data_IF_025192825382
#
_entry.id   IF_025192825382
#
_cell.length_a   1.000
_cell.length_b   1.000
_cell.length_c   1.000
_cell.angle_alpha   90.00
_cell.angle_beta   90.00
_cell.angle_gamma   90.00
#
_symmetry.space_group_name_H-M   'P 1'
#
loop_
_entity.id
_entity.type
_entity.pdbx_description
1 polymer ?
#
# COMPACT_ATOMS: atom_id res chain seq x y z
N UNK A 1 -50.93 15.83 -4.12
CA UNK A 1 -50.57 15.11 -2.94
C UNK A 1 -50.82 13.60 -3.35
N UNK A 2 -51.53 13.12 -4.41
CA UNK A 2 -51.95 11.07 -4.52
C UNK A 2 -50.24 11.14 -5.53
N UNK A 3 -50.10 11.85 -6.22
CA UNK A 3 -48.82 11.59 -6.81
C UNK A 3 -47.07 11.78 -6.60
N UNK A 4 -47.58 12.17 -5.34
CA UNK A 4 -45.72 12.04 -4.49
C UNK A 4 -46.70 10.94 -3.71
N UNK A 5 -47.36 10.08 -3.12
CA UNK A 5 -47.57 9.03 -2.25
C UNK A 5 -47.20 7.68 -3.16
N UNK A 6 -47.95 7.37 -4.20
CA UNK A 6 -47.16 6.29 -5.61
C UNK A 6 -46.14 6.35 -6.16
N UNK A 7 -45.32 7.66 -6.10
CA UNK A 7 -43.48 7.82 -6.36
C UNK A 7 -42.90 7.04 -4.67
N UNK A 8 -43.08 7.83 -3.70
CA UNK A 8 -42.97 7.02 -2.43
C UNK A 8 -42.50 5.18 -2.10
N UNK A 9 -44.52 5.05 -2.31
CA UNK A 9 -44.58 3.55 -2.59
C UNK A 9 -43.71 3.00 -3.37
N UNK A 10 -43.41 3.50 -4.40
CA UNK A 10 -42.69 2.56 -5.71
C UNK A 10 -40.77 2.78 -5.51
N UNK A 11 -40.66 3.69 -4.67
CA UNK A 11 -39.32 4.02 -3.94
C UNK A 11 -38.84 2.71 -3.22
N UNK A 12 -39.80 2.44 -2.36
CA UNK A 12 -39.62 1.54 -1.02
C UNK A 12 -39.99 0.23 -1.55
N UNK A 13 -40.84 0.38 -3.11
CA UNK A 13 -41.11 -1.31 -3.04
C UNK A 13 -39.53 -1.82 -3.65
N UNK A 14 -38.80 -0.93 -4.70
CA UNK A 14 -37.59 -1.05 -5.20
C UNK A 14 -36.36 -1.12 -4.19
N UNK A 15 -36.61 -0.46 -2.68
CA UNK A 15 -35.83 -0.54 -2.06
C UNK A 15 -35.73 -2.11 -1.11
N UNK A 16 -37.10 -2.68 -1.12
CA UNK A 16 -37.28 -3.58 -0.60
C UNK A 16 -36.70 -5.21 -1.55
N UNK A 17 -37.03 -4.75 -3.08
CA UNK A 17 -36.48 -5.74 -3.95
C UNK A 17 -34.74 -6.19 -3.65
N UNK A 18 -34.43 -4.73 -3.71
CA UNK A 18 -32.85 -4.41 -4.06
C UNK A 18 -32.16 -5.27 -2.54
N UNK A 19 -32.88 -5.13 -1.52
CA UNK A 19 -32.68 -5.61 -0.44
C UNK A 19 -32.76 -7.21 -0.56
N UNK A 20 -34.37 -8.04 -0.52
CA UNK A 20 -34.42 -9.22 -1.22
C UNK A 20 -32.62 -9.82 -1.78
N UNK A 21 -33.10 -9.01 -3.13
CA UNK A 21 -31.71 -9.84 -3.99
C UNK A 21 -29.97 -9.50 -3.25
N UNK A 22 -29.94 -8.64 -2.70
CA UNK A 22 -28.48 -8.77 -1.68
C UNK A 22 -28.63 -9.57 -0.49
N UNK A 23 -29.94 -9.95 -0.17
CA UNK A 23 -29.76 -10.91 0.81
C UNK A 23 -29.94 -12.23 0.22
N UNK A 24 -30.23 -12.41 -1.16
CA UNK A 24 -30.07 -13.79 -1.49
C UNK A 24 -28.72 -14.26 -2.04
N UNK A 25 -27.98 -12.85 -2.92
CA UNK A 25 -26.81 -13.06 -3.33
C UNK A 25 -25.90 -13.26 -2.14
N UNK A 26 -26.39 -12.61 -1.24
CA UNK A 26 -25.43 -13.03 0.00
C UNK A 26 -25.26 -14.71 0.41
N UNK A 27 -26.43 -15.08 0.62
CA UNK A 27 -26.39 -16.71 1.25
C UNK A 27 -25.81 -17.14 0.07
N UNK A 28 -26.13 -17.14 -1.39
CA UNK A 28 -25.18 -17.90 -2.06
C UNK A 28 -24.11 -17.59 -1.85
N UNK A 29 -23.25 -16.77 -1.79
CA UNK A 29 -21.86 -16.49 -1.89
C UNK A 29 -21.46 -17.46 -0.34
N UNK A 30 -22.34 -16.82 1.10
CA UNK A 30 -21.48 -17.46 1.88
C UNK A 30 -21.53 -19.21 1.91
N UNK A 31 -22.87 -19.59 1.21
CA UNK A 31 -22.60 -21.30 0.96
C UNK A 31 -21.56 -21.80 -0.19
N UNK A 32 -20.73 -20.89 -0.54
CA UNK A 32 -19.95 -21.23 -1.73
C UNK A 32 -18.70 -21.07 -0.98
N UNK A 33 -18.49 -19.86 -0.24
CA UNK A 33 -17.12 -19.48 0.67
C UNK A 33 -17.38 -20.00 1.87
N UNK A 34 -18.23 -20.86 2.71
CA UNK A 34 -18.01 -21.33 4.00
C UNK A 34 -17.25 -22.70 3.81
N UNK A 35 -16.80 -23.54 2.98
CA UNK A 35 -15.77 -24.55 3.25
C UNK A 35 -14.40 -23.95 3.08
N UNK A 36 -14.14 -22.32 2.29
CA UNK A 36 -12.60 -22.17 2.65
C UNK A 36 -12.26 -20.95 3.07
N UNK A 37 -13.43 -20.18 4.08
CA UNK A 37 -13.31 -19.40 5.15
C UNK A 37 -13.08 -20.10 6.76
N UNK A 38 -13.71 -21.17 7.03
CA UNK A 38 -13.67 -21.43 8.53
C UNK A 38 -14.01 -20.31 9.41
N UNK A 39 -15.43 -19.60 8.85
CA UNK A 39 -15.48 -18.54 9.27
C UNK A 39 -17.12 -18.92 10.23
N UNK A 40 -17.28 -19.19 11.50
CA UNK A 40 -18.67 -18.64 12.29
C UNK A 40 -19.78 -17.91 11.19
N UNK A 41 -20.81 -18.49 11.33
CA UNK A 41 -21.56 -17.89 10.12
C UNK A 41 -22.20 -16.42 10.97
N UNK A 42 -21.81 -16.03 12.23
CA UNK A 42 -22.18 -14.48 12.72
C UNK A 42 -21.01 -13.57 12.10
N UNK A 43 -20.03 -13.63 12.05
CA UNK A 43 -18.82 -13.37 11.10
C UNK A 43 -19.21 -12.59 9.73
N UNK A 44 -20.20 -13.65 9.12
CA UNK A 44 -20.54 -13.71 7.57
C UNK A 44 -21.92 -12.70 7.61
N UNK A 45 -22.20 -12.37 8.78
CA UNK A 45 -23.60 -11.44 9.10
C UNK A 45 -23.07 -10.10 8.49
N UNK A 46 -21.82 -9.89 8.75
CA UNK A 46 -21.00 -8.34 8.62
C UNK A 46 -20.16 -8.33 8.08
N UNK A 47 -20.50 -7.72 6.76
CA UNK A 47 -19.38 -7.53 5.62
C UNK A 47 -18.04 -6.99 5.91
N UNK A 48 -18.51 -6.16 6.85
CA UNK A 48 -16.92 -4.90 7.59
C UNK A 48 -16.36 -5.94 8.28
N UNK A 49 -16.75 -6.88 9.63
CA UNK A 49 -16.09 -7.26 10.57
C UNK A 49 -15.75 -8.63 9.48
N UNK A 50 -16.25 -9.46 8.43
CA UNK A 50 -15.82 -10.44 7.49
C UNK A 50 -14.56 -9.97 6.65
N UNK A 51 -14.46 -8.38 6.65
CA UNK A 51 -13.44 -7.53 5.75
C UNK A 51 -12.16 -7.95 6.36
N UNK A 52 -12.19 -7.24 7.82
CA UNK A 52 -11.46 -7.23 9.21
C UNK A 52 -10.94 -8.50 9.11
N UNK A 53 -11.60 -9.49 9.56
CA UNK A 53 -11.06 -10.70 9.94
C UNK A 53 -10.14 -11.12 8.84
N UNK A 54 -10.55 -10.84 7.74
CA UNK A 54 -10.19 -11.47 6.16
C UNK A 54 -8.66 -10.67 6.01
N UNK A 55 -8.71 -9.21 5.80
CA UNK A 55 -7.95 -8.04 5.15
C UNK A 55 -6.88 -7.26 6.49
N UNK A 56 -7.89 -7.64 7.30
CA UNK A 56 -7.33 -6.12 8.60
C UNK A 56 -6.23 -6.99 9.49
N UNK A 57 -5.65 -5.99 10.31
CA UNK A 57 -4.27 -6.40 11.19
C UNK A 57 -5.00 -7.63 12.28
N UNK A 58 -5.80 -8.10 12.25
CA UNK A 58 -6.35 -9.41 13.56
C UNK A 58 -6.14 -10.71 12.00
N UNK A 59 -6.11 -10.34 11.27
CA UNK A 59 -5.65 -11.50 10.09
C UNK A 59 -4.45 -12.25 10.59
N UNK A 60 -3.43 -11.52 11.06
CA UNK A 60 -2.21 -11.83 11.15
C UNK A 60 -1.75 -11.97 12.52
N UNK A 61 -1.48 -13.16 13.48
CA UNK A 61 -0.86 -13.57 14.36
C UNK A 61 0.69 -12.78 14.41
N UNK A 62 0.90 -12.29 15.31
CA UNK A 62 2.03 -11.95 15.89
C UNK A 62 2.63 -12.54 16.97
N UNK A 63 3.60 -13.60 17.48
CA UNK A 63 3.90 -14.02 18.42
C UNK A 63 4.27 -12.46 19.55
N UNK A 64 3.69 -12.91 20.87
CA UNK A 64 4.59 -12.26 22.17
C UNK A 64 5.98 -11.71 21.70
N UNK A 65 7.03 -12.81 21.35
CA UNK A 65 8.48 -12.62 21.38
C UNK A 65 9.09 -11.55 20.10
N UNK A 66 7.77 -11.48 18.99
CA UNK A 66 8.29 -11.23 17.80
C UNK A 66 7.68 -9.56 18.50
N UNK A 67 6.60 -8.84 18.70
CA UNK A 67 6.02 -8.07 19.16
C UNK A 67 6.86 -7.41 20.04
N UNK A 68 7.43 -8.34 21.08
CA UNK A 68 8.79 -7.56 22.44
C UNK A 68 10.03 -7.11 20.83
N UNK A 69 10.21 -8.00 20.45
CA UNK A 69 11.25 -7.28 19.21
C UNK A 69 11.33 -5.98 19.13
N UNK A 70 10.37 -6.40 17.74
CA UNK A 70 9.71 -4.76 16.99
C UNK A 70 9.63 -3.62 17.97
N UNK A 71 9.43 -4.20 19.02
CA UNK A 71 8.92 -2.86 19.93
C UNK A 71 10.47 -2.18 20.53
N UNK A 72 10.97 -2.98 20.85
CA UNK A 72 12.29 -2.62 21.19
C UNK A 72 13.57 -1.78 20.47
N UNK A 73 13.42 -2.34 19.02
CA UNK A 73 13.90 -1.95 17.97
C UNK A 73 13.17 -0.81 17.52
N UNK A 74 11.94 -0.13 16.97
CA UNK A 74 11.42 0.69 17.48
C UNK A 74 11.88 1.76 18.24
N UNK A 75 12.13 1.45 19.39
CA UNK A 75 12.01 2.24 20.82
C UNK A 75 14.13 2.96 20.28
N UNK A 76 14.78 1.51 20.10
CA UNK A 76 16.52 2.07 19.96
C UNK A 76 16.23 2.93 18.71
N UNK A 77 16.06 2.27 17.44
CA UNK A 77 16.46 3.41 16.07
C UNK A 77 15.44 4.68 16.44
N UNK A 78 14.06 4.96 16.57
CA UNK A 78 13.29 5.93 16.28
C UNK A 78 12.43 6.34 17.94
N UNK A 79 12.94 5.59 18.55
CA UNK A 79 12.40 6.11 19.89
C UNK A 79 10.81 6.35 20.16
N UNK A 80 9.99 5.54 18.81
CA UNK A 80 8.89 5.46 19.22
C UNK A 80 7.92 3.96 20.65
N UNK A 81 7.85 4.42 21.14
CA UNK A 81 7.00 3.53 22.63
C UNK A 81 6.13 2.93 22.36
N UNK A 82 5.33 3.35 21.32
CA UNK A 82 4.12 2.83 20.98
C UNK A 82 4.11 2.53 19.41
N UNK A 83 3.60 1.40 18.46
CA UNK A 83 3.34 1.22 16.98
C UNK A 83 1.75 1.84 17.16
N UNK A 84 1.84 2.21 15.65
CA UNK A 84 0.04 2.54 15.53
C UNK A 84 -0.30 1.14 14.93
N UNK A 85 -1.87 1.52 14.47
CA UNK A 85 -2.71 0.01 14.19
C UNK A 85 -1.95 -0.20 13.14
N UNK A 86 -1.88 -1.78 12.75
CA UNK A 86 -1.40 -2.54 11.43
C UNK A 86 -0.08 -2.19 11.43
N UNK A 87 1.07 -1.61 12.17
CA UNK A 87 2.48 -1.42 11.51
C UNK A 87 3.27 -2.70 12.16
N UNK A 88 2.55 -3.45 13.44
CA UNK A 88 3.59 -4.38 13.94
C UNK A 88 2.96 -5.42 13.03
N UNK A 89 1.86 -5.95 12.68
CA UNK A 89 1.44 -7.13 12.03
C UNK A 89 2.41 -6.63 10.15
N UNK A 90 2.34 -5.52 9.66
CA UNK A 90 3.19 -5.59 8.58
C UNK A 90 4.67 -6.06 8.63
N UNK A 91 5.43 -5.07 10.18
CA UNK A 91 6.61 -5.32 10.46
C UNK A 91 6.98 -6.70 10.47
N UNK A 92 6.01 -7.33 11.56
CA UNK A 92 6.49 -9.24 11.70
C UNK A 92 6.24 -10.02 10.42
N UNK A 93 5.41 -9.26 9.26
CA UNK A 93 5.13 -10.35 8.22
C UNK A 93 6.68 -10.35 7.43
N UNK A 94 6.95 -8.71 7.02
CA UNK A 94 8.62 -8.64 6.58
C UNK A 94 9.13 -9.23 7.29
N UNK A 95 9.29 -8.84 8.63
CA UNK A 95 11.01 -9.85 9.31
C UNK A 95 11.24 -11.69 9.35
N UNK A 96 9.50 -11.83 8.88
CA UNK A 96 9.35 -13.44 8.35
C UNK A 96 10.25 -13.74 7.37
N UNK A 97 10.12 -12.56 5.78
CA UNK A 97 10.71 -12.70 4.57
C UNK A 97 9.66 -12.74 4.15
N UNK A 98 8.16 -12.36 4.49
CA UNK A 98 6.97 -12.65 3.22
C UNK A 98 6.41 -11.91 2.84
N UNK A 99 6.20 -11.71 1.64
CA UNK A 99 5.60 -10.28 1.14
C UNK A 99 3.96 -10.13 1.35
N UNK A 100 3.96 -8.51 1.00
CA UNK A 100 2.53 -8.34 1.89
C UNK A 100 1.90 -6.95 1.29
N UNK A 101 1.11 -6.43 1.03
CA UNK A 101 0.41 -5.40 0.44
C UNK A 101 -0.37 -4.69 1.82
N UNK A 102 0.67 -3.55 2.36
CA UNK A 102 -0.23 -2.57 3.35
C UNK A 102 -0.96 -1.19 2.83
N UNK A 103 -2.22 -1.38 2.81
CA UNK A 103 -3.10 -0.01 2.15
C UNK A 103 -3.13 -0.03 3.63
N UNK A 104 -3.15 1.66 4.09
CA UNK A 104 -2.87 2.15 5.06
C UNK A 104 -2.93 3.53 4.77
N UNK A 105 -4.14 4.42 5.63
CA UNK A 105 -4.23 5.75 4.81
C UNK A 105 -3.32 6.52 5.20
N UNK A 106 -2.94 7.80 4.93
CA UNK A 106 -2.13 8.85 4.84
C UNK A 106 -2.38 9.48 6.14
N UNK A 107 -0.69 9.17 6.77
CA UNK A 107 -0.88 9.33 8.34
C UNK A 107 -1.21 8.84 9.32
N UNK A 108 -1.07 7.03 8.75
CA UNK A 108 -0.66 6.04 9.15
C UNK A 108 0.83 5.91 9.58
N UNK A 109 1.96 6.19 9.06
CA UNK A 109 2.85 6.21 9.32
C UNK A 109 3.62 4.65 8.83
N UNK A 110 3.41 4.89 7.45
CA UNK A 110 3.39 3.69 6.31
C UNK A 110 5.48 3.44 6.77
N UNK A 111 5.69 4.44 6.59
CA UNK A 111 7.74 4.46 6.38
C UNK A 111 8.01 3.90 7.19
N UNK A 112 7.55 3.66 8.66
CA UNK A 112 7.87 3.10 9.77
C UNK A 112 7.88 1.57 9.22
N UNK A 113 7.01 1.39 8.51
CA UNK A 113 6.90 -0.31 8.30
C UNK A 113 8.04 -0.92 7.46
N UNK A 114 8.83 -0.35 6.48
CA UNK A 114 10.10 -0.72 5.67
C UNK A 114 11.34 -0.01 6.59
N UNK A 115 11.51 1.40 7.14
CA UNK A 115 12.26 1.64 7.99
C UNK A 115 13.00 0.83 9.25
N UNK A 116 11.78 0.63 9.82
CA UNK A 116 12.56 -0.58 10.92
C UNK A 116 12.74 -1.74 10.54
N UNK A 117 12.40 -2.39 9.43
CA UNK A 117 13.02 -3.61 8.95
C UNK A 117 14.65 -3.49 8.56
N UNK A 118 14.61 -2.37 7.37
CA UNK A 118 15.50 -2.25 7.03
C UNK A 118 17.42 -2.13 7.99
N UNK A 119 17.11 -1.28 8.20
CA UNK A 119 17.58 -0.90 10.16
C UNK A 119 17.57 -1.91 10.36
N UNK A 120 17.23 -3.30 10.85
CA UNK A 120 17.06 -4.65 11.29
C UNK A 120 17.92 -5.93 10.99
N UNK A 121 17.35 -5.70 9.39
CA UNK A 121 17.46 -7.24 8.38
C UNK A 121 19.49 -6.77 8.34
N UNK A 122 20.30 -7.99 7.91
CA UNK A 122 21.66 -7.89 7.67
C UNK A 122 21.95 -6.83 6.37
N UNK A 123 20.95 -7.50 5.27
CA UNK A 123 21.05 -6.55 3.64
C UNK A 123 20.30 -5.11 3.84
N UNK A 124 20.47 -4.57 2.41
CA UNK A 124 19.91 -3.60 2.25
C UNK A 124 18.31 -3.55 2.27
N UNK A 125 17.43 -2.62 2.09
CA UNK A 125 16.49 -2.07 1.93
C UNK A 125 15.91 -1.00 0.62
N UNK A 126 15.84 -1.51 -0.73
CA UNK A 126 15.24 -0.72 -1.50
C UNK A 126 13.77 -0.44 -1.76
N UNK A 127 13.45 1.00 -1.79
CA UNK A 127 12.13 1.93 -1.71
C UNK A 127 12.10 2.46 -3.29
N UNK A 128 10.99 1.73 -3.97
CA UNK A 128 10.69 2.84 -5.12
C UNK A 128 9.60 3.48 -4.87
N UNK A 129 10.05 5.25 -4.84
CA UNK A 129 8.56 6.03 -4.53
C UNK A 129 8.58 6.91 -5.81
N UNK A 130 7.33 7.50 -6.08
CA UNK A 130 7.18 7.99 -7.40
C UNK A 130 7.05 9.70 -6.88
N UNK A 131 7.76 9.80 -5.61
CA UNK A 131 7.99 11.42 -5.55
C UNK A 131 9.54 11.58 -4.94
N UNK A 132 10.21 12.78 -5.98
CA UNK A 132 11.69 12.91 -5.61
C UNK A 132 11.18 13.64 -4.30
N UNK A 133 11.00 14.59 -4.24
CA UNK A 133 10.63 15.24 -3.25
C UNK A 133 10.61 14.76 -1.77
N UNK A 134 9.41 13.48 -1.73
CA UNK A 134 9.63 12.98 -0.23
C UNK A 134 10.97 12.06 0.00
N UNK A 135 11.59 11.57 -0.88
CA UNK A 135 12.64 10.85 -0.41
C UNK A 135 13.61 11.31 -0.01
N UNK A 136 13.88 12.82 -0.15
CA UNK A 136 14.96 13.52 -0.02
C UNK A 136 14.41 13.85 1.84
N UNK A 137 13.07 14.26 1.91
CA UNK A 137 12.14 14.52 3.46
C UNK A 137 12.26 13.21 4.28
N UNK A 138 11.90 12.17 3.95
CA UNK A 138 11.85 10.85 4.49
C UNK A 138 13.56 10.38 4.86
N UNK A 139 14.92 10.87 3.96
CA UNK A 139 16.06 10.88 4.19
C UNK A 139 16.61 11.47 5.43
N UNK A 140 15.79 12.96 5.31
CA UNK A 140 16.45 13.76 6.28
C UNK A 140 15.65 13.72 7.78
N UNK A 141 14.44 13.27 7.34
CA UNK A 141 13.53 12.96 8.52
C UNK A 141 14.34 11.96 9.54
N UNK A 142 15.24 10.93 9.02
CA UNK A 142 15.53 10.12 9.75
C UNK A 142 16.43 10.24 11.10
N UNK A 143 16.88 9.68 12.23
CA UNK A 143 17.46 9.64 13.27
C UNK A 143 18.78 9.60 12.86
N UNK A 144 19.52 10.19 13.44
CA UNK A 144 21.14 10.67 12.90
C UNK A 144 21.61 9.28 12.59
N UNK A 145 21.75 8.10 13.54
CA UNK A 145 22.25 6.75 13.36
C UNK A 145 21.93 5.91 11.92
N UNK A 146 20.20 6.52 11.73
CA UNK A 146 19.69 5.93 10.61
C UNK A 146 20.30 6.62 9.26
N UNK A 147 20.17 7.28 9.07
CA UNK A 147 20.68 8.88 8.22
C UNK A 147 21.50 8.65 7.64
N UNK A 148 22.27 8.02 8.24
CA UNK A 148 23.98 7.91 8.12
C UNK A 148 23.84 6.74 7.02
N UNK A 149 23.33 5.64 7.33
CA UNK A 149 22.92 4.53 6.54
C UNK A 149 21.63 4.50 5.64
N UNK A 150 21.20 5.69 4.98
CA UNK A 150 19.87 5.60 3.79
C UNK A 150 20.96 6.30 3.01
N UNK A 151 20.14 6.14 1.29
CA UNK A 151 20.81 7.16 0.60
C UNK A 151 19.60 7.32 -0.15
N UNK A 152 19.79 8.07 -1.12
CA UNK A 152 18.73 8.18 -2.13
C UNK A 152 19.20 7.88 -3.69
N UNK A 153 18.74 7.75 -4.80
CA UNK A 153 18.83 7.58 -6.00
C UNK A 153 18.17 8.29 -6.89
N UNK A 154 18.07 9.64 -7.26
CA UNK A 154 16.95 10.59 -8.08
C UNK A 154 17.81 11.10 -9.24
N UNK A 155 17.29 11.56 -10.40
CA UNK A 155 17.14 12.79 -11.68
C UNK A 155 18.40 13.80 -10.79
N UNK A 156 18.05 14.38 -9.64
CA UNK A 156 18.64 15.95 -8.86
C UNK A 156 19.92 15.78 -9.04
N UNK A 157 20.93 14.27 -8.58
CA UNK A 157 21.65 14.22 -8.47
C UNK A 157 22.80 14.28 -9.39
N UNK A 158 24.01 15.04 -9.07
CA UNK A 158 24.81 15.44 -10.21
C UNK A 158 25.76 13.93 -10.24
N UNK A 159 26.78 13.78 -11.17
CA UNK A 159 27.27 12.56 -11.82
C UNK A 159 28.49 11.97 -10.85
N UNK A 160 28.94 12.97 -9.88
CA UNK A 160 30.43 12.35 -8.90
C UNK A 160 29.53 11.92 -7.88
N UNK A 161 28.09 12.95 -7.55
CA UNK A 161 27.71 12.21 -6.42
C UNK A 161 27.03 11.18 -6.55
N UNK A 162 26.27 10.78 -7.93
CA UNK A 162 25.74 9.76 -8.14
C UNK A 162 26.72 8.56 -8.23
N UNK A 163 27.80 8.54 -8.89
CA UNK A 163 29.04 7.18 -8.47
C UNK A 163 29.34 6.76 -7.27
N UNK A 164 29.47 7.89 -6.47
CA UNK A 164 29.71 7.75 -5.08
C UNK A 164 28.66 7.05 -4.31
N UNK A 165 27.40 7.21 -4.65
CA UNK A 165 26.24 6.59 -3.80
C UNK A 165 25.98 5.10 -4.58
N UNK A 166 26.43 5.00 -5.70
CA UNK A 166 25.90 3.70 -6.52
C UNK A 166 27.28 2.57 -6.28
N UNK A 167 29.13 3.26 -5.36
CA UNK A 167 29.78 2.67 -5.24
C UNK A 167 29.57 2.35 -3.82
N UNK A 168 29.01 2.97 -2.64
CA UNK A 168 28.40 2.51 -1.59
C UNK A 168 27.37 1.28 -1.39
N UNK A 169 26.68 1.58 -2.37
CA UNK A 169 25.06 0.60 -2.28
C UNK A 169 26.09 -0.78 -2.90
N UNK A 170 27.14 -0.85 -3.81
CA UNK A 170 27.34 -2.52 -4.16
C UNK A 170 28.32 -2.66 -2.91
N UNK A 171 28.96 -1.65 -2.42
CA UNK A 171 29.96 -2.23 -0.79
C UNK A 171 29.05 -2.49 0.64
N UNK A 172 27.36 -2.35 -0.06
CA UNK A 172 26.72 -2.55 1.45
C UNK A 172 26.73 -1.19 2.40
N UNK A 173 27.10 -0.23 2.37
CA UNK A 173 27.29 0.75 2.91
C UNK A 173 25.97 1.44 3.48
N UNK A 174 25.08 1.24 2.95
CA UNK A 174 23.61 1.57 2.73
C UNK A 174 22.69 0.47 3.27
N UNK A 175 21.89 0.74 4.47
CA UNK A 175 20.52 0.36 4.38
C UNK A 175 19.08 0.49 4.29
N UNK A 176 19.44 1.36 3.75
CA UNK A 176 17.76 1.80 3.38
C UNK A 176 18.01 2.88 1.98
N UNK A 177 17.56 2.66 0.46
CA UNK A 177 17.94 3.08 -0.30
C UNK A 177 16.82 3.44 -0.96
N UNK A 178 16.39 4.94 -1.46
CA UNK A 178 15.14 4.87 -2.07
C UNK A 178 15.52 5.70 -3.42
N UNK A 179 14.46 4.72 -4.35
CA UNK A 179 14.79 5.58 -6.02
C UNK A 179 13.65 5.41 -6.67
N UNK A 180 13.85 6.74 -7.30
CA UNK A 180 12.59 6.85 -8.35
C UNK A 180 12.36 5.41 -9.70
N UNK A 181 10.98 5.00 -9.96
CA UNK A 181 11.14 3.66 -10.88
C UNK A 181 12.08 3.89 -12.01
N UNK A 182 12.36 4.93 -12.80
CA UNK A 182 12.99 4.78 -13.62
C UNK A 182 13.75 4.60 -13.83
N UNK A 183 15.01 4.18 -12.37
CA UNK A 183 16.49 4.45 -12.50
C UNK A 183 16.45 2.51 -12.45
N UNK A 184 15.25 1.94 -11.83
CA UNK A 184 15.06 0.15 -12.57
C UNK A 184 15.68 0.02 -13.67
N UNK A 185 15.37 0.76 -14.53
CA UNK A 185 15.82 0.31 -16.29
C UNK A 185 17.45 0.58 -16.24
N UNK A 186 18.16 1.14 -15.36
CA UNK A 186 19.34 1.34 -15.41
C UNK A 186 20.12 -0.52 -15.06
N UNK A 187 20.86 -0.97 -15.88
CA UNK A 187 21.12 -2.20 -15.38
C UNK A 187 22.44 -1.23 -14.56
N UNK A 188 23.42 -0.65 -14.40
CA UNK A 188 24.40 -0.40 -13.76
C UNK A 188 23.68 -0.23 -12.31
N UNK A 189 22.59 0.02 -11.87
CA UNK A 189 21.57 0.37 -10.28
C UNK A 189 21.29 -1.35 -10.04
N UNK A 190 20.94 -2.41 -11.14
CA UNK A 190 20.48 -3.02 -10.50
C UNK A 190 21.85 -3.98 -9.95
N UNK A 191 22.66 -4.10 -10.42
CA UNK A 191 24.10 -4.85 -10.83
C UNK A 191 24.54 -4.25 -9.27
N UNK A 192 24.51 -2.66 -9.11
CA UNK A 192 25.30 -2.44 -7.60
C UNK A 192 23.97 -3.03 -6.59
N UNK A 193 22.88 -3.10 -6.60
CA UNK A 193 22.07 -3.88 -5.84
C UNK A 193 22.03 -5.37 -5.30
N UNK A 194 22.50 -6.03 -6.41
CA UNK A 194 22.75 -7.17 -6.65
C UNK A 194 23.86 -7.87 -6.13
N UNK A 195 24.33 -7.03 -5.88
CA UNK A 195 26.60 -6.87 -5.80
C UNK A 195 25.77 -7.19 -3.63
N UNK A 196 24.98 -6.02 -3.63
CA UNK A 196 24.89 -5.55 -1.76
C UNK A 196 23.64 -6.82 -1.53
N UNK A 197 23.34 -6.93 -2.02
CA UNK A 197 22.01 -8.00 -2.01
C UNK A 197 20.99 -7.58 -1.36
N UNK A 198 19.22 -7.91 -1.14
CA UNK A 198 17.88 -7.02 -0.40
C UNK A 198 17.52 -7.98 0.30
N UNK A 199 16.91 -7.66 1.71
CA UNK A 199 16.16 -8.69 2.32
C UNK A 199 14.81 -8.23 2.21
N UNK A 200 14.79 -6.92 1.47
CA UNK A 200 13.61 -6.37 1.34
C UNK A 200 12.90 -5.36 0.01
N UNK A 201 12.45 -5.63 -0.84
CA UNK A 201 11.80 -4.71 -1.85
C UNK A 201 10.30 -3.75 -1.71
N UNK A 202 10.31 -2.20 -1.65
CA UNK A 202 9.58 -1.90 -1.44
C UNK A 202 9.17 -1.02 -2.47
N UNK A 203 7.68 -1.13 -2.93
CA UNK A 203 6.80 0.07 -3.82
C UNK A 203 6.15 0.92 -3.07
N UNK A 204 6.01 1.94 -3.02
CA UNK A 204 5.48 2.71 -2.22
C UNK A 204 5.00 3.61 -3.42
N UNK A 205 3.56 4.22 -2.86
CA UNK A 205 2.46 4.36 -3.73
C UNK A 205 1.65 3.23 -5.12
N UNK A 206 1.95 1.94 -4.42
CA UNK A 206 1.83 0.72 -5.19
C UNK A 206 0.72 0.70 -6.32
N UNK A 207 -0.59 1.77 -5.92
CA UNK A 207 -1.58 1.81 -6.69
C UNK A 207 -1.01 2.28 -8.09
N UNK A 208 0.19 2.80 -8.26
CA UNK A 208 0.50 3.33 -9.55
C UNK A 208 0.50 2.07 -10.54
N UNK A 209 0.76 1.24 -10.38
CA UNK A 209 1.07 0.06 -10.94
C UNK A 209 -0.13 -0.70 -11.74
N UNK A 210 -1.60 -0.06 -11.26
CA UNK A 210 -2.99 -0.55 -11.87
C UNK A 210 -3.56 0.11 -12.94
N UNK A 211 -3.48 0.22 -14.31
CA UNK A 211 -4.31 0.95 -15.54
C UNK A 211 -5.80 1.42 -14.82
N UNK A 212 -5.81 0.99 -13.66
CA UNK A 212 -7.18 1.77 -13.23
C UNK A 212 -7.09 2.71 -12.13
N UNK A 213 -5.28 2.84 -11.60
CA UNK A 213 -5.15 3.90 -10.75
C UNK A 213 -5.17 5.00 -11.28
N UNK A 214 -5.99 5.77 -10.46
CA UNK A 214 -5.94 7.27 -11.21
C UNK A 214 -4.44 8.49 -11.23
N UNK A 215 -3.07 7.71 -11.15
CA UNK A 215 -2.22 8.11 -11.09
C UNK A 215 -0.96 6.91 -12.01
N UNK A 216 -1.61 6.22 -12.86
CA UNK A 216 -1.01 5.38 -13.45
C UNK A 216 0.51 5.51 -13.96
N UNK A 217 1.57 5.33 -13.93
CA UNK A 217 3.08 5.74 -14.27
C UNK A 217 3.64 4.35 -15.09
N UNK A 218 3.74 4.31 -16.55
CA UNK A 218 4.68 3.79 -17.17
C UNK A 218 6.26 3.19 -16.56
N UNK A 219 6.43 3.71 -15.80
CA UNK A 219 7.94 2.68 -15.38
C UNK A 219 7.57 2.46 -14.49
N UNK A 220 6.41 2.09 -13.28
CA UNK A 220 5.89 0.62 -12.27
C UNK A 220 5.87 -0.60 -12.92
N UNK A 221 5.54 -0.67 -14.74
CA UNK A 221 5.74 -2.15 -15.31
C UNK A 221 6.98 -2.57 -14.87
N UNK A 222 8.20 -1.83 -15.08
CA UNK A 222 9.21 -2.41 -14.99
C UNK A 222 9.97 -3.03 -13.71
N UNK A 223 8.86 -2.75 -12.50
CA UNK A 223 9.02 -3.23 -10.70
C UNK A 223 9.02 -4.87 -11.04
N UNK A 224 8.56 -5.48 -11.47
CA UNK A 224 8.57 -7.27 -11.65
C UNK A 224 9.72 -7.68 -12.54
N UNK A 225 10.27 -7.01 -13.55
CA UNK A 225 11.25 -8.10 -13.73
C UNK A 225 12.71 -7.38 -13.47
N UNK A 226 12.49 -5.94 -13.01
CA UNK A 226 13.28 -5.92 -11.97
C UNK A 226 13.93 -6.66 -10.77
N UNK A 227 12.85 -6.48 -10.05
CA UNK A 227 12.47 -7.53 -8.83
C UNK A 227 13.22 -8.97 -9.48
N UNK A 228 12.69 -9.45 -10.74
CA UNK A 228 13.27 -10.67 -11.02
C UNK A 228 14.66 -11.04 -11.12
N UNK A 229 15.54 -9.83 -11.59
CA UNK A 229 16.39 -9.68 -11.71
C UNK A 229 17.73 -9.22 -10.46
N UNK A 230 17.18 -9.55 -9.50
CA UNK A 230 17.43 -8.56 -7.86
C UNK A 230 17.11 -10.05 -7.34
N UNK A 231 16.83 -10.94 -7.60
CA UNK A 231 16.34 -12.62 -7.00
C UNK A 231 14.95 -12.43 -5.98
N UNK A 232 13.96 -11.75 -6.86
CA UNK A 232 12.59 -11.38 -6.13
C UNK A 232 12.83 -11.53 -4.44
N UNK A 233 13.72 -10.61 -3.81
CA UNK A 233 13.50 -10.30 -2.19
C UNK A 233 12.00 -9.90 -2.29
N UNK A 234 11.72 -10.48 -0.62
CA UNK A 234 10.13 -10.38 -0.18
C UNK A 234 9.68 -8.63 -0.52
N UNK A 235 8.39 -8.51 -1.27
CA UNK A 235 8.32 -7.44 -1.21
C UNK A 235 7.18 -6.42 -0.38
N UNK A 236 6.97 -5.19 -0.10
CA UNK A 236 6.02 -4.70 0.74
C UNK A 236 5.93 -3.59 -0.38
N UNK A 237 4.22 -4.10 -0.88
CA UNK A 237 3.93 -2.68 -1.37
C UNK A 237 3.10 -1.89 -0.37
N UNK A 238 3.15 -0.77 -0.77
CA UNK A 238 2.00 0.22 0.17
C UNK A 238 1.57 1.31 -0.81
N UNK A 239 0.22 1.86 0.00
CA UNK A 239 -0.49 2.56 -0.78
C UNK A 239 -1.69 3.15 0.36
N UNK A 240 -1.80 4.32 0.26
CA UNK A 240 -3.08 4.77 0.75
C UNK A 240 -4.48 4.45 0.54
N UNK A 241 -4.60 4.14 -0.54
CA UNK A 241 -6.03 3.73 -1.48
C UNK A 241 -6.28 3.01 -2.28
N UNK A 242 -6.46 1.57 -2.07
CA UNK A 242 -6.62 0.97 -3.32
C UNK A 242 -8.00 0.27 -2.87
N UNK A 243 -8.64 -0.07 -3.67
CA UNK A 243 -10.03 -0.94 -3.97
C UNK A 243 -10.05 -1.59 -3.99
N UNK A 244 -10.57 -2.91 -4.11
CA UNK A 244 -10.63 -4.53 -3.78
C UNK A 244 -9.69 -5.24 -5.30
N UNK A 245 -10.51 -4.34 -6.46
CA UNK A 245 -9.89 -4.96 -7.67
C UNK A 245 -8.15 -4.02 -7.68
N UNK A 246 -8.02 -2.97 -7.38
CA UNK A 246 -6.61 -2.90 -7.37
C UNK A 246 -5.61 -3.27 -6.16
N UNK A 247 -5.76 -3.85 -5.29
CA UNK A 247 -5.39 -4.59 -4.40
C UNK A 247 -5.33 -6.16 -5.28
N UNK A 248 -6.25 -6.56 -5.44
CA UNK A 248 -5.40 -7.77 -6.13
C UNK A 248 -4.60 -7.56 -7.48
N UNK A 249 -4.86 -6.53 -8.29
CA UNK A 249 -3.81 -6.76 -9.14
C UNK A 249 -2.85 -6.28 -8.55
N UNK A 250 -2.15 -5.64 -7.49
CA UNK A 250 -0.96 -5.30 -6.63
C UNK A 250 -0.45 -6.62 -5.93
N UNK A 251 -1.39 -7.18 -5.99
CA UNK A 251 -0.69 -8.82 -4.88
C UNK A 251 -0.32 -9.62 -6.14
N UNK A 252 -0.96 -9.88 -7.18
CA UNK A 252 -0.35 -10.50 -8.30
C UNK A 252 0.76 -9.67 -8.87
N UNK A 253 0.59 -8.31 -8.55
CA UNK A 253 2.32 -7.67 -9.41
C UNK A 253 3.17 -8.26 -8.69
N UNK A 254 3.14 -8.27 -7.49
CA UNK A 254 3.86 -8.10 -6.35
C UNK A 254 4.27 -9.61 -5.90
N UNK A 255 3.72 -10.50 -6.49
CA UNK A 255 3.82 -12.42 -6.19
C UNK A 255 4.77 -12.71 -6.96
N UNK A 256 5.61 -14.14 -6.68
CA UNK A 256 6.75 -14.44 -6.97
C UNK A 256 6.75 -15.61 -7.77
N UNK A 257 5.16 -16.06 -8.30
CA UNK A 257 4.98 -16.41 -9.15
C UNK A 257 4.32 -15.10 -10.79
N UNK A 258 5.55 -15.13 -11.97
CA UNK A 258 4.85 -14.21 -12.54
C UNK A 258 3.35 -14.50 -13.25
N UNK A 259 2.57 -14.16 -13.10
CA UNK A 259 0.99 -14.59 -13.57
C UNK A 259 0.72 -13.60 -14.89
N UNK A 260 1.49 -13.05 -14.91
CA UNK A 260 1.03 -12.09 -16.33
C UNK A 260 2.13 -12.62 -17.42
N UNK A 261 2.97 -13.34 -17.01
CA UNK A 261 4.46 -13.95 -17.85
C UNK A 261 3.95 -15.44 -18.54
N UNK A 262 2.94 -15.75 -17.60
CA UNK A 262 2.48 -17.58 -17.58
C UNK A 262 1.08 -17.83 -19.01
N UNK A 263 0.66 -16.60 -19.25
CA UNK A 263 -0.15 -16.54 -20.25
C UNK A 263 0.28 -16.34 -22.32
N UNK A 264 1.44 -16.10 -21.80
CA UNK A 264 2.58 -16.35 -22.96
C UNK A 264 3.79 -17.10 -23.25
N UNK A 265 4.06 -17.68 -22.08
CA UNK A 265 4.89 -18.59 -22.33
C UNK A 265 4.63 -20.23 -21.97
N UNK A 266 3.77 -21.28 -22.50
CA UNK A 266 4.20 -22.41 -22.09
C UNK A 266 5.45 -23.12 -22.77
N UNK A 267 6.28 -23.20 -21.93
CA UNK A 267 7.48 -24.54 -21.59
C UNK A 267 7.62 -24.81 -20.24
N UNK A 268 7.42 -25.80 -20.32
CA UNK A 268 7.46 -27.18 -19.51
C UNK A 268 8.97 -26.74 -18.68
N UNK A 269 9.00 -27.83 -17.88
CA UNK A 269 10.56 -28.59 -17.72
C UNK A 269 11.79 -27.75 -16.58
N UNK A 270 10.99 -27.67 -15.59
CA UNK A 270 12.17 -27.74 -13.90
C UNK A 270 11.40 -28.67 -12.69
N UNK A 271 11.82 -30.24 -12.87
CA UNK A 271 11.24 -30.69 -12.12
C UNK A 271 12.04 -30.20 -10.48
N UNK A 272 11.93 -28.70 -9.99
CA UNK A 272 12.22 -28.75 -8.63
C UNK A 272 10.60 -28.44 -7.84
N UNK A 273 10.44 -28.66 -6.72
CA UNK A 273 9.02 -28.43 -6.07
C UNK A 273 9.25 -27.18 -5.69
N UNK A 274 8.11 -25.74 -6.58
CA UNK A 274 8.30 -24.95 -6.04
C UNK A 274 7.79 -24.16 -4.70
N UNK A 275 8.96 -23.99 -3.82
CA UNK A 275 8.77 -23.58 -2.39
C UNK A 275 7.01 -22.76 -2.46
N UNK A 276 5.93 -23.51 -1.84
CA UNK A 276 4.90 -22.80 -1.97
C UNK A 276 4.79 -21.42 -1.68
N UNK A 277 4.86 -20.96 -2.88
CA UNK A 277 4.28 -19.35 -3.20
C UNK A 277 3.20 -18.66 -2.57
N UNK A 278 3.29 -18.64 -1.64
CA UNK A 278 1.88 -18.01 -0.70
C UNK A 278 1.74 -16.92 -1.20
N UNK A 279 0.61 -16.35 -1.77
CA UNK A 279 0.13 -15.09 -1.88
C UNK A 279 0.16 -14.72 -1.10
N UNK A 280 0.93 -12.93 -1.39
CA UNK A 280 1.25 -12.26 -0.29
C UNK A 280 -0.35 -11.65 0.29
N UNK A 281 0.59 -11.57 1.92
CA UNK A 281 -0.45 -11.05 2.38
C UNK A 281 -0.96 -10.01 2.14
N UNK A 282 -2.29 -9.24 2.70
CA UNK A 282 -2.67 -7.90 2.56
C UNK A 282 -3.07 -7.51 3.99
N UNK A 283 -2.82 -6.79 4.20
CA UNK A 283 -3.53 -5.64 5.43
C UNK A 283 -4.03 -4.46 5.16
N UNK A 284 -5.59 -4.72 5.06
CA UNK A 284 -6.11 -2.87 4.64
C UNK A 284 -6.61 -2.66 5.74
N UNK A 285 -5.94 -1.00 6.36
CA UNK A 285 -6.57 -0.23 7.02
C UNK A 285 -7.74 0.16 6.94
N UNK A 286 -9.02 0.33 7.89
CA UNK A 286 -10.02 1.57 7.58
C UNK A 286 -9.78 2.58 6.86
N UNK A 287 -10.42 2.80 6.07
CA UNK A 287 -10.48 4.43 4.93
C UNK A 287 -11.41 5.82 5.85
N UNK A 288 -12.05 5.16 6.85
CA UNK A 288 -12.51 6.21 7.85
C UNK A 288 -12.23 6.80 8.66
N UNK A 289 -12.20 8.14 8.72
CA UNK A 289 -11.57 9.31 9.70
C UNK A 289 -12.73 9.51 10.34
N UNK A 290 -13.06 9.06 11.98
CA UNK A 290 -14.17 9.77 12.41
C UNK A 290 -14.38 11.40 12.52
N UNK A 291 -13.27 12.00 12.66
CA UNK A 291 -12.70 13.14 13.05
C UNK A 291 -13.43 13.87 11.31
N UNK A 292 -13.42 13.16 10.60
CA UNK A 292 -13.87 14.12 9.28
C UNK A 292 -14.85 14.23 8.83
N UNK A 293 -16.04 15.19 8.71
CA UNK A 293 -17.42 14.86 8.56
C UNK A 293 -17.35 15.49 7.31
N UNK A 294 -17.83 14.33 6.32
CA UNK A 294 -18.70 14.98 5.40
C UNK A 294 -20.03 15.38 4.67
N UNK A 295 -20.37 16.33 3.85
CA UNK A 295 -21.31 16.93 3.76
C UNK A 295 -21.33 16.93 1.89
N UNK A 296 -22.02 16.78 1.29
CA UNK A 296 -22.38 17.21 -0.11
C UNK A 296 -23.18 18.73 -0.27
N UNK A 297 -23.32 19.70 -0.54
CA UNK A 297 -23.63 20.31 -0.74
C UNK A 297 -24.12 21.02 -3.05
N UNK A 298 -25.69 21.30 -3.18
CA UNK A 298 -25.52 21.42 -4.35
C UNK A 298 -26.29 22.39 -4.84
N UNK A 299 -25.77 23.23 -5.67
CA UNK A 299 -25.67 24.58 -6.18
C UNK A 299 -26.40 24.12 -7.63
N UNK A 300 -27.26 25.12 -7.91
CA UNK A 300 -28.23 25.81 -9.30
C UNK A 300 -27.11 25.85 -10.81
N UNK A 301 -26.49 26.78 -9.76
CA UNK A 301 -25.48 27.50 -11.28
C UNK A 301 -23.99 27.75 -9.60
N UNK A 302 -22.96 28.03 -11.11
CA UNK A 302 -21.91 28.95 -10.38
C UNK A 302 -22.12 30.00 -9.24
N UNK A 303 -22.43 30.82 -9.40
CA UNK A 303 -22.54 32.27 -8.83
C UNK A 303 -23.02 32.14 -7.39
N UNK A 304 -24.20 30.77 -6.82
CA UNK A 304 -24.66 30.18 -5.70
C UNK A 304 -23.37 29.38 -5.39
N UNK A 305 -23.16 28.59 -5.87
CA UNK A 305 -21.86 27.89 -5.55
C UNK A 305 -20.82 28.73 -4.80
N UNK A 306 -20.23 29.50 -5.60
CA UNK A 306 -19.09 30.76 -5.35
C UNK A 306 -19.88 31.71 -3.85
N UNK A 307 -21.11 31.87 -4.01
CA UNK A 307 -21.01 32.26 -2.84
C UNK A 307 -21.67 31.85 -1.63
N UNK A 308 -21.93 31.01 -1.88
CA UNK A 308 -21.94 30.09 -0.67
C UNK A 308 -20.95 29.74 -0.33
N UNK A 309 -19.53 29.44 -1.19
CA UNK A 309 -18.39 29.13 -0.88
C UNK A 309 -17.66 30.14 -0.14
N UNK A 310 -17.79 31.22 -0.88
CA UNK A 310 -17.14 32.61 0.05
C UNK A 310 -17.79 32.68 1.68
N UNK A 311 -19.06 32.38 1.73
CA UNK A 311 -19.96 32.76 2.81
C UNK A 311 -18.95 31.22 3.81
N UNK A 312 -19.33 30.02 3.23
CA UNK A 312 -18.27 29.17 3.88
C UNK A 312 -16.65 29.18 4.64
N UNK A 313 -15.91 30.13 4.30
CA UNK A 313 -14.71 30.26 4.07
C UNK A 313 -14.77 31.09 5.24
N UNK A 314 -15.73 32.13 5.09
CA UNK A 314 -15.61 33.49 6.04
C UNK A 314 -16.35 33.00 7.75
N UNK A 315 -16.73 32.24 7.71
CA UNK A 315 -17.64 31.44 8.53
C UNK A 315 -16.88 30.29 9.37
N UNK A 316 -15.77 29.20 8.41
CA UNK A 316 -15.06 28.58 9.30
C UNK A 316 -13.87 29.00 9.82
N UNK A 317 -13.78 28.57 11.11
CA UNK A 317 -12.45 28.78 11.99
C UNK A 317 -11.19 28.43 11.44
N UNK A 318 -10.26 28.61 11.55
CA UNK A 318 -8.98 27.64 11.14
C UNK A 318 -8.22 27.66 9.56
N UNK A 319 -7.28 26.78 9.08
CA UNK A 319 -7.31 26.15 7.95
C UNK A 319 -7.64 25.21 6.97
N UNK A 320 -8.00 25.80 5.68
CA UNK A 320 -8.57 24.58 4.88
C UNK A 320 -7.92 25.06 3.53
N UNK A 321 -7.99 24.04 2.75
CA UNK A 321 -7.72 23.43 1.32
C UNK A 321 -9.27 23.28 0.67
N UNK A 322 -8.96 24.36 -0.68
CA UNK A 322 -10.04 24.54 -1.42
C UNK A 322 -9.70 23.92 -2.71
N UNK A 323 -10.07 22.47 -3.51
CA UNK A 323 -9.62 21.93 -4.77
C UNK A 323 -10.64 22.38 -5.70
N UNK A 324 -10.06 23.11 -7.11
CA UNK A 324 -10.83 23.35 -7.97
C UNK A 324 -10.21 22.91 -9.28
N UNK A 325 -11.30 22.27 -9.96
CA UNK A 325 -10.72 21.78 -11.46
C UNK A 325 -9.69 22.50 -12.70
N UNK A 326 -9.74 23.50 -12.72
CA UNK A 326 -9.19 24.40 -13.22
C UNK A 326 -8.34 25.39 -12.45
N UNK A 327 -6.85 25.48 -13.00
CA UNK A 327 -6.19 27.06 -12.87
C UNK A 327 -6.39 28.37 -13.15
N UNK A 328 -7.61 28.30 -14.27
CA UNK A 328 -8.41 29.24 -14.63
C UNK A 328 -9.25 29.55 -14.23
#
# INVERSE_FOLDING_TARGET
LLAKAGAAESVNAVQLELERRRQRTWQELQQVLAPFTGVEASAAANSTELYRHLSGPESIQVERKEQRNIQLEAVRHFGFMKLRHGQMETIATILRGESILAVMPTGAGKSLCYQLPALTLPQATLVISPLIALMKDQVESLPAAARAQATFINSTLNEDELARRMTGIANNEYKLIYAAPERLRQRAFLRALRSAGLNLFVVDEAHCVSLWGHDFRPDYLFIQEARNELGNPPALAMTATAPPAVRDEIVDYISTDGALTSALSKNEDTDAPPAASARPRVIALDIFRDNLHLSALRFHNDEEKLAALLKFVSETEGSGIIYVSSRA
#
